data_IF_422657763367
#
_entry.id   IF_422657763367
#
_cell.length_a   1.000
_cell.length_b   1.000
_cell.length_c   1.000
_cell.angle_alpha   90.00
_cell.angle_beta   90.00
_cell.angle_gamma   90.00
#
_symmetry.space_group_name_H-M   'P 1'
#
loop_
_entity.id
_entity.type
_entity.pdbx_description
1 polymer ?
#
# COMPACT_ATOMS: atom_id res chain seq x y z
N UNK A 1 -14.52 -17.44 -13.51
CA UNK A 1 -15.15 -16.08 -13.72
C UNK A 1 -13.71 -15.18 -13.57
N UNK A 2 -12.85 -14.65 -14.64
CA UNK A 2 -11.91 -13.52 -14.48
C UNK A 2 -12.22 -12.61 -15.15
N UNK A 3 -13.22 -11.96 -14.59
CA UNK A 3 -13.64 -10.40 -15.14
C UNK A 3 -13.55 -9.85 -14.32
N UNK A 4 -13.21 -8.58 -14.57
CA UNK A 4 -13.70 -7.03 -14.01
C UNK A 4 -11.91 -6.80 -13.77
N UNK A 5 -11.05 -5.61 -14.61
CA UNK A 5 -10.49 -4.79 -14.20
C UNK A 5 -9.61 -4.25 -15.20
N UNK A 6 -10.31 -4.29 -16.67
CA UNK A 6 -9.39 -3.29 -17.25
C UNK A 6 -9.00 -1.56 -17.47
N UNK A 7 -8.16 -1.62 -16.03
CA UNK A 7 -7.26 -0.24 -15.61
C UNK A 7 -5.45 -0.30 -15.86
N UNK A 8 -5.36 -1.62 -16.47
CA UNK A 8 -3.73 -1.96 -16.72
C UNK A 8 -2.65 -0.80 -17.35
N UNK A 9 -3.07 0.77 -16.87
CA UNK A 9 -2.22 1.77 -17.41
C UNK A 9 -1.65 2.49 -16.94
N UNK A 10 -2.06 2.98 -15.49
CA UNK A 10 -2.02 3.44 -14.44
C UNK A 10 -1.25 3.17 -13.54
N UNK A 11 0.37 2.78 -13.77
CA UNK A 11 1.69 3.08 -12.33
C UNK A 11 1.75 3.86 -11.54
N UNK A 12 1.45 2.75 -10.03
CA UNK A 12 1.22 4.00 -9.15
C UNK A 12 2.76 3.97 -8.62
N UNK A 13 3.49 4.60 -9.16
CA UNK A 13 4.59 5.21 -8.49
C UNK A 13 5.18 5.99 -7.00
N UNK A 14 5.59 5.51 -6.02
CA UNK A 14 6.24 6.50 -5.42
C UNK A 14 7.38 6.84 -5.19
N UNK A 15 8.02 7.99 -4.89
CA UNK A 15 9.28 8.71 -4.97
C UNK A 15 9.51 9.37 -3.62
N UNK A 16 10.26 8.84 -3.20
CA UNK A 16 10.73 9.49 -1.64
C UNK A 16 8.98 10.17 -1.21
N UNK A 17 7.84 9.15 -1.24
CA UNK A 17 6.77 9.89 -0.91
C UNK A 17 6.26 9.34 0.63
N UNK A 18 5.52 10.21 1.49
CA UNK A 18 5.52 10.75 2.97
C UNK A 18 4.15 9.11 3.00
N UNK A 19 3.97 8.94 4.14
CA UNK A 19 2.87 7.70 4.36
C UNK A 19 1.85 8.50 4.57
N UNK A 20 1.38 9.26 4.77
CA UNK A 20 0.12 10.29 4.11
C UNK A 20 -0.39 10.11 2.74
N UNK A 21 0.37 10.30 1.67
CA UNK A 21 0.05 10.05 0.42
C UNK A 21 0.03 8.43 0.27
N UNK A 22 0.74 7.58 0.92
CA UNK A 22 0.92 6.40 0.15
C UNK A 22 -0.53 6.13 0.95
N UNK A 23 -1.03 6.32 2.20
CA UNK A 23 -2.47 6.20 2.62
C UNK A 23 -3.29 6.22 1.97
N UNK A 24 -3.31 8.02 1.44
CA UNK A 24 -4.27 8.25 0.50
C UNK A 24 -4.55 7.95 -0.88
N UNK A 25 -3.55 7.24 -1.86
CA UNK A 25 -3.51 6.68 -2.82
C UNK A 25 -4.01 4.69 -2.56
N UNK A 26 -3.55 4.56 -1.42
CA UNK A 26 -4.01 3.15 -1.12
C UNK A 26 -6.06 3.01 -0.81
N UNK A 27 -6.12 4.26 0.03
CA UNK A 27 -7.65 4.71 -0.02
C UNK A 27 -8.50 4.43 -1.13
N UNK A 28 -7.65 5.36 -2.22
CA UNK A 28 -8.45 5.66 -3.60
C UNK A 28 -8.23 5.24 -4.91
N UNK A 29 -7.16 3.47 -4.72
CA UNK A 29 -7.27 2.99 -5.69
C UNK A 29 -7.67 1.54 -5.45
N UNK A 30 -7.69 1.04 -3.43
CA UNK A 30 -7.48 -0.01 -3.85
C UNK A 30 -8.96 0.11 -2.47
N UNK A 31 -9.56 1.00 -2.06
CA UNK A 31 -10.25 1.12 -0.99
C UNK A 31 -9.50 0.97 0.32
N UNK A 32 -8.74 0.65 0.35
CA UNK A 32 -7.55 0.40 1.71
C UNK A 32 -7.39 1.34 2.68
N UNK A 33 -7.60 1.15 4.01
CA UNK A 33 -7.40 2.33 4.63
C UNK A 33 -6.04 1.71 5.41
N UNK A 34 -4.82 2.32 5.53
CA UNK A 34 -3.48 1.97 6.10
C UNK A 34 -3.43 2.40 7.49
N UNK A 35 -3.15 2.12 8.65
CA UNK A 35 -3.08 2.06 9.72
C UNK A 35 -1.93 1.72 10.56
N UNK A 36 -0.97 2.38 10.84
CA UNK A 36 0.62 2.03 11.41
C UNK A 36 0.47 3.16 12.58
N UNK A 37 1.43 2.62 13.85
CA UNK A 37 1.83 3.39 14.43
C UNK A 37 3.05 4.54 14.13
N UNK A 38 3.05 5.87 15.41
CA UNK A 38 3.85 7.02 14.64
C UNK A 38 4.84 7.04 14.38
N UNK A 39 5.42 5.75 14.60
CA UNK A 39 7.12 5.72 14.47
C UNK A 39 7.39 5.43 13.07
N UNK A 40 6.47 5.01 12.39
CA UNK A 40 6.00 4.45 10.62
C UNK A 40 5.77 5.82 9.90
N UNK A 41 5.30 6.16 10.57
CA UNK A 41 4.21 7.81 10.06
C UNK A 41 5.40 9.09 9.61
N UNK A 42 6.72 8.60 9.84
CA UNK A 42 7.25 9.50 9.64
C UNK A 42 8.78 8.60 8.42
N UNK A 43 8.01 7.80 8.08
CA UNK A 43 9.12 7.16 6.90
C UNK A 43 8.67 7.89 5.71
N UNK A 44 9.31 7.24 4.51
CA UNK A 44 9.32 7.22 3.13
C UNK A 44 9.35 6.42 2.31
N UNK A 45 8.75 6.41 1.49
CA UNK A 45 8.58 4.95 0.09
C UNK A 45 8.51 5.25 -0.72
N UNK A 46 9.78 4.77 -1.14
CA UNK A 46 9.95 4.57 -2.75
C UNK A 46 9.78 3.03 -3.25
N UNK A 47 8.90 2.99 -4.28
CA UNK A 47 8.35 1.89 -5.17
C UNK A 47 7.11 2.47 -5.72
N UNK A 48 7.18 1.19 -7.15
CA UNK A 48 6.19 1.54 -7.99
C UNK A 48 5.83 0.06 -8.38
N UNK A 49 4.41 0.23 -9.01
CA UNK A 49 3.34 -0.73 -8.87
C UNK A 49 3.25 -0.69 -10.53
N UNK A 50 2.73 -1.80 -11.42
CA UNK A 50 2.22 -1.97 -12.41
C UNK A 50 0.68 -2.75 -12.46
N UNK A 51 -0.18 -2.25 -11.21
CA UNK A 51 -1.46 -2.69 -11.22
C UNK A 51 -1.67 -4.39 -10.52
N UNK A 52 -0.69 -4.40 -9.85
CA UNK A 52 -0.60 -5.51 -9.06
C UNK A 52 -2.11 -5.57 -7.75
N UNK A 53 -2.21 -6.84 -7.36
CA UNK A 53 -3.52 -6.57 -6.61
C UNK A 53 -3.17 -6.34 -5.31
N UNK A 54 -4.13 -5.75 -4.63
CA UNK A 54 -3.82 -4.79 -3.28
C UNK A 54 -2.84 -5.74 -2.06
N UNK A 55 -2.92 -7.24 -2.75
CA UNK A 55 -2.01 -8.01 -1.40
C UNK A 55 -0.73 -7.89 -1.96
N UNK A 56 -0.83 -7.90 -3.02
CA UNK A 56 0.85 -8.00 -3.30
C UNK A 56 1.29 -6.39 -3.04
N UNK A 57 0.59 -5.25 -3.67
CA UNK A 57 1.19 -3.83 -2.95
C UNK A 57 1.91 -3.65 -1.06
N UNK A 58 0.47 -4.17 -0.83
CA UNK A 58 0.72 -4.11 1.06
C UNK A 58 2.25 -5.56 1.58
N UNK A 59 2.38 -6.45 0.84
CA UNK A 59 3.22 -7.11 1.04
C UNK A 59 4.72 -5.97 0.33
N UNK A 60 4.58 -5.86 -0.78
CA UNK A 60 5.93 -4.80 -0.56
C UNK A 60 6.08 -3.62 -0.04
N UNK A 61 5.16 -2.75 0.14
CA UNK A 61 5.32 -2.19 1.03
C UNK A 61 5.81 -2.83 2.39
N UNK A 62 5.48 -3.98 2.98
CA UNK A 62 5.79 -3.88 4.08
C UNK A 62 7.19 -4.34 4.33
N UNK A 63 7.19 -5.10 3.23
CA UNK A 63 9.22 -5.07 3.01
C UNK A 63 9.99 -3.75 2.76
N UNK A 64 9.63 -2.78 2.56
CA UNK A 64 10.48 -1.67 2.20
C UNK A 64 10.14 -0.97 3.25
N UNK A 65 9.25 -1.06 4.56
CA UNK A 65 9.26 -0.89 5.88
C UNK A 65 9.69 -1.64 6.95
N UNK A 66 10.57 -3.45 6.55
CA UNK A 66 10.72 -4.07 7.85
C UNK A 66 9.71 -4.62 8.36
N UNK A 67 8.31 -4.43 8.29
CA UNK A 67 7.07 -4.55 8.89
C UNK A 67 6.33 -5.46 8.44
N UNK A 68 5.44 -6.34 9.07
CA UNK A 68 4.42 -7.51 8.74
C UNK A 68 3.25 -6.56 8.59
N UNK A 69 2.60 -6.32 7.52
CA UNK A 69 1.43 -5.81 7.01
C UNK A 69 0.25 -6.86 6.78
N UNK A 70 -0.84 -6.72 8.11
CA UNK A 70 -1.84 -7.77 8.10
C UNK A 70 -3.19 -6.89 7.49
N UNK A 71 -4.40 -7.57 6.63
CA UNK A 71 -5.56 -6.79 6.37
C UNK A 71 -6.59 -7.47 6.75
N UNK A 72 -7.45 -6.69 7.43
CA UNK A 72 -8.86 -7.17 8.31
C UNK A 72 -10.10 -6.46 7.28
N UNK A 73 -11.00 -6.62 6.23
CA UNK A 73 -11.40 -6.27 5.19
C UNK A 73 -10.96 -5.12 4.56
N UNK A 74 -11.37 -4.09 4.85
CA UNK A 74 -10.60 -2.79 3.68
C UNK A 74 -9.79 -2.13 5.05
N UNK A 75 -9.44 -2.50 6.10
CA UNK A 75 -8.01 -1.62 6.96
C UNK A 75 -6.89 -2.68 6.74
N UNK A 76 -6.00 -2.17 6.27
CA UNK A 76 -4.12 -2.68 6.51
C UNK A 76 -3.89 -2.28 7.54
N UNK A 77 -2.85 -3.39 8.38
CA UNK A 77 -2.73 -2.74 9.98
C UNK A 77 -0.94 -3.06 9.54
N UNK A 78 0.04 -1.87 9.75
CA UNK A 78 1.34 -2.36 10.00
C UNK A 78 2.05 -2.75 11.18
N UNK A 79 2.59 -4.17 11.31
CA UNK A 79 3.14 -4.23 12.40
C UNK A 79 4.52 -4.10 12.69
N UNK A 80 5.66 -4.09 13.61
CA UNK A 80 6.65 -4.49 13.72
C UNK A 80 6.42 -6.27 13.70
N UNK A 81 7.90 -6.66 13.11
CA UNK A 81 8.05 -7.92 13.24
C UNK A 81 8.60 -8.34 14.37
#
# INVERSE_FOLDING_TARGET
TADDLGWLQRRLVFDNASMERVRADLRRWYGLELRMDSAWARRHLTASFAGEPAEQVLRAIGLALGARIGRRGDTAFVRVR
#
